data_IF_542478539174
#
_entry.id   IF_542478539174
#
_cell.length_a   1.000
_cell.length_b   1.000
_cell.length_c   1.000
_cell.angle_alpha   90.00
_cell.angle_beta   90.00
_cell.angle_gamma   90.00
#
_symmetry.space_group_name_H-M   'P 1'
#
loop_
_entity.id
_entity.type
_entity.pdbx_description
1 polymer ?
#
# COMPACT_ATOMS: atom_id res chain seq x y z
N UNK A 1 32.64 48.29 3.33
CA UNK A 1 33.16 48.87 3.38
C UNK A 1 34.28 48.82 2.21
N UNK A 2 34.62 50.16 1.93
CA UNK A 2 35.13 49.77 0.08
C UNK A 2 36.33 49.72 -0.34
N UNK A 3 36.32 49.24 -1.32
CA UNK A 3 37.69 48.81 -2.56
C UNK A 3 39.23 48.89 -2.03
N UNK A 4 40.12 48.90 -2.91
CA UNK A 4 40.38 48.70 -4.59
C UNK A 4 40.63 47.25 -5.24
N UNK A 5 40.58 47.10 -6.64
CA UNK A 5 40.58 47.40 -7.74
C UNK A 5 42.09 47.16 -8.40
N UNK A 6 41.61 46.27 -9.49
CA UNK A 6 42.56 46.55 -10.82
C UNK A 6 43.60 46.18 -11.28
N UNK A 7 44.15 45.45 -12.10
CA UNK A 7 44.44 45.87 -13.69
C UNK A 7 44.82 44.59 -14.26
N UNK A 8 44.36 43.89 -15.11
CA UNK A 8 44.70 43.94 -16.79
C UNK A 8 46.36 43.59 -17.27
N UNK A 9 46.57 42.69 -18.45
CA UNK A 9 46.05 42.65 -19.46
C UNK A 9 47.09 42.34 -20.71
N UNK A 10 46.67 41.77 -21.57
CA UNK A 10 47.39 41.23 -23.16
C UNK A 10 48.38 40.54 -23.19
N UNK A 11 48.50 39.41 -23.96
CA UNK A 11 48.57 38.81 -25.25
C UNK A 11 49.76 38.92 -25.42
N UNK A 12 50.67 37.93 -25.89
CA UNK A 12 50.15 37.31 -27.42
C UNK A 12 51.43 36.03 -27.74
N UNK A 13 50.24 35.37 -28.41
CA UNK A 13 50.76 34.63 -29.93
C UNK A 13 52.37 33.97 -29.71
N UNK A 14 53.02 33.28 -30.16
CA UNK A 14 52.62 32.50 -31.27
C UNK A 14 53.11 30.75 -31.77
N UNK A 15 52.76 30.19 -32.52
CA UNK A 15 53.36 28.31 -33.41
C UNK A 15 53.92 27.81 -32.62
N UNK A 16 53.82 26.27 -33.25
CA UNK A 16 53.45 25.86 -34.10
C UNK A 16 53.09 24.26 -34.26
N UNK A 17 52.82 23.78 -35.53
CA UNK A 17 52.85 22.71 -35.78
C UNK A 17 52.32 20.89 -34.83
N UNK A 18 51.33 20.19 -34.93
CA UNK A 18 50.39 19.35 -36.03
C UNK A 18 51.18 18.00 -36.34
N UNK A 19 50.11 17.22 -36.52
CA UNK A 19 49.43 16.28 -36.72
C UNK A 19 48.63 15.19 -35.95
N UNK A 20 47.33 14.68 -35.80
CA UNK A 20 46.63 14.58 -37.17
C UNK A 20 45.52 13.76 -36.89
N UNK A 21 43.94 13.87 -37.91
CA UNK A 21 43.57 13.22 -38.33
C UNK A 21 42.82 11.96 -37.95
N UNK A 22 41.78 11.35 -37.54
CA UNK A 22 40.70 12.18 -38.05
C UNK A 22 39.24 11.49 -37.53
N UNK A 23 38.39 11.82 -37.05
CA UNK A 23 36.18 12.22 -36.70
C UNK A 23 36.44 11.13 -38.15
N UNK A 24 35.12 10.04 -37.20
CA UNK A 24 33.79 9.70 -38.29
C UNK A 24 32.72 9.70 -37.11
N UNK A 25 31.90 10.28 -37.28
CA UNK A 25 30.27 10.20 -37.45
C UNK A 25 29.57 9.32 -37.66
N UNK A 26 28.82 8.38 -36.42
CA UNK A 26 27.49 8.12 -36.63
C UNK A 26 26.67 8.35 -36.17
N UNK A 27 25.51 8.26 -36.28
CA UNK A 27 24.46 8.41 -37.13
C UNK A 27 23.02 7.54 -35.88
N UNK A 28 22.17 7.61 -35.45
CA UNK A 28 21.22 7.50 -34.79
C UNK A 28 20.60 6.04 -35.76
N UNK A 29 20.45 4.83 -35.17
CA UNK A 29 19.51 4.17 -35.34
C UNK A 29 18.71 3.19 -34.53
N UNK A 30 17.58 2.96 -33.65
CA UNK A 30 16.96 2.75 -32.90
C UNK A 30 15.80 2.10 -34.15
N UNK A 31 15.59 1.18 -33.65
CA UNK A 31 14.83 0.03 -34.52
C UNK A 31 13.26 0.06 -33.81
N UNK A 32 12.67 0.43 -34.72
CA UNK A 32 11.05 0.36 -34.22
C UNK A 32 10.54 -1.02 -34.30
N UNK A 33 9.42 -1.39 -33.04
CA UNK A 33 9.01 -2.24 -33.08
C UNK A 33 7.28 -2.26 -33.51
N UNK A 34 7.28 -3.62 -34.57
CA UNK A 34 6.00 -3.80 -35.47
C UNK A 34 5.07 -3.71 -34.57
N UNK A 35 3.83 -3.04 -35.10
CA UNK A 35 2.31 -3.52 -34.93
C UNK A 35 1.50 -4.91 -35.77
N UNK A 36 1.46 -5.56 -34.66
CA UNK A 36 0.78 -6.58 -35.03
C UNK A 36 -0.63 -5.97 -35.25
N UNK A 37 -2.11 -6.44 -36.46
CA UNK A 37 -2.98 -5.96 -36.80
C UNK A 37 -3.80 -7.72 -36.61
N UNK A 38 -4.94 -8.07 -36.35
CA UNK A 38 -5.61 -8.75 -36.02
C UNK A 38 -6.67 -9.31 -37.67
N UNK A 39 -6.76 -10.32 -37.27
CA UNK A 39 -7.71 -10.97 -37.72
C UNK A 39 -8.74 -12.32 -37.63
N UNK A 40 -10.33 -11.97 -37.61
CA UNK A 40 -10.69 -12.43 -36.82
C UNK A 40 -12.10 -13.48 -38.00
N UNK A 41 -12.58 -14.56 -37.66
CA UNK A 41 -13.38 -15.13 -38.23
C UNK A 41 -13.55 -16.67 -37.78
N UNK A 42 -15.03 -17.43 -37.47
CA UNK A 42 -16.16 -17.28 -37.41
C UNK A 42 -16.86 -18.23 -36.66
N UNK A 43 -18.21 -17.52 -36.84
CA UNK A 43 -19.19 -18.84 -35.87
C UNK A 43 -19.49 -20.16 -35.66
N UNK A 44 -19.84 -21.06 -35.23
CA UNK A 44 -20.95 -21.86 -34.85
C UNK A 44 -21.39 -22.55 -32.99
N UNK A 45 -22.78 -22.10 -32.71
CA UNK A 45 -23.14 -22.12 -32.18
C UNK A 45 -24.63 -23.33 -32.36
N UNK A 46 -25.43 -24.36 -31.30
CA UNK A 46 -25.04 -24.61 -30.21
C UNK A 46 -25.81 -26.11 -29.98
N UNK A 47 -25.05 -26.96 -28.45
CA UNK A 47 -26.16 -27.69 -27.93
C UNK A 47 -26.20 -28.49 -26.64
N UNK A 48 -26.50 -27.80 -25.65
CA UNK A 48 -26.67 -28.78 -24.30
C UNK A 48 -26.11 -30.25 -23.95
N UNK A 49 -25.80 -30.30 -22.83
CA UNK A 49 -25.74 -31.32 -21.14
C UNK A 49 -24.77 -31.73 -21.14
N UNK A 50 -24.62 -31.37 -19.63
CA UNK A 50 -24.48 -33.02 -18.51
C UNK A 50 -22.87 -32.44 -18.37
N UNK A 51 -22.45 -32.05 -17.16
CA UNK A 51 -22.75 -32.84 -15.67
C UNK A 51 -20.67 -33.17 -15.28
N UNK A 52 -20.52 -32.56 -14.69
CA UNK A 52 -19.24 -33.32 -13.60
C UNK A 52 -17.72 -33.08 -13.72
N UNK A 53 -17.38 -32.56 -12.58
CA UNK A 53 -15.48 -32.70 -12.61
C UNK A 53 -15.10 -31.20 -12.35
N UNK A 54 -14.91 -31.17 -10.85
CA UNK A 54 -13.68 -30.44 -10.08
C UNK A 54 -12.92 -29.63 -10.97
N UNK A 55 -12.86 -28.49 -10.17
CA UNK A 55 -11.89 -27.33 -9.81
C UNK A 55 -10.80 -27.58 -8.71
N UNK A 56 -9.48 -27.92 -9.16
CA UNK A 56 -8.42 -27.79 -8.35
C UNK A 56 -8.02 -26.00 -8.28
N UNK A 57 -8.03 -25.35 -7.14
CA UNK A 57 -7.86 -24.21 -6.88
C UNK A 57 -7.78 -24.45 -5.54
N UNK A 58 -6.48 -24.59 -4.61
CA UNK A 58 -5.50 -24.67 -3.47
C UNK A 58 -4.55 -23.49 -3.14
N UNK A 59 -4.71 -22.78 -2.67
CA UNK A 59 -3.74 -21.63 -1.95
C UNK A 59 -4.35 -20.64 -1.07
N UNK A 60 -5.04 -21.13 -0.03
CA UNK A 60 -5.47 -20.31 1.13
C UNK A 60 -4.71 -19.90 2.11
N UNK A 61 -4.28 -18.48 1.30
CA UNK A 61 -3.45 -17.50 2.59
C UNK A 61 -4.12 -17.36 3.37
N UNK A 62 -3.59 -18.28 4.86
CA UNK A 62 -4.20 -17.64 6.43
C UNK A 62 -4.06 -16.51 6.64
N UNK A 63 -5.67 -16.00 7.36
CA UNK A 63 -5.06 -14.44 7.44
C UNK A 63 -4.99 -14.62 9.26
N UNK A 64 -4.63 -14.39 10.23
CA UNK A 64 -4.33 -14.57 11.30
C UNK A 64 -4.97 -13.35 12.45
N UNK A 65 -5.94 -12.61 11.63
CA UNK A 65 -6.12 -11.58 12.25
C UNK A 65 -7.79 -11.42 12.14
N UNK A 66 -8.60 -12.69 11.63
CA UNK A 66 -10.15 -12.51 11.15
C UNK A 66 -10.45 -13.43 12.68
N UNK A 67 -9.95 -13.81 13.91
CA UNK A 67 -10.56 -14.14 14.83
C UNK A 67 -11.08 -13.61 16.09
N UNK A 68 -11.52 -12.61 15.96
CA UNK A 68 -12.60 -11.79 17.38
C UNK A 68 -13.83 -12.72 17.46
N UNK A 69 -14.11 -14.12 18.43
CA UNK A 69 -15.12 -14.20 18.84
C UNK A 69 -15.38 -14.22 20.34
N UNK A 70 -15.83 -12.72 20.62
CA UNK A 70 -16.65 -12.33 21.77
C UNK A 70 -17.95 -12.57 21.57
N UNK A 71 -18.57 -13.61 22.52
CA UNK A 71 -20.18 -14.14 22.39
C UNK A 71 -20.03 -13.90 23.97
N UNK A 72 -20.97 -13.17 24.18
CA UNK A 72 -21.96 -12.22 25.39
C UNK A 72 -23.31 -12.97 25.13
N UNK A 73 -24.18 -13.75 26.21
CA UNK A 73 -25.32 -14.11 26.04
C UNK A 73 -26.36 -13.28 26.53
N UNK A 74 -27.33 -12.45 25.79
CA UNK A 74 -28.16 -11.40 26.30
C UNK A 74 -29.35 -12.38 26.76
N UNK A 75 -29.50 -11.93 28.11
CA UNK A 75 -30.94 -11.78 28.70
C UNK A 75 -32.45 -11.63 28.08
N UNK A 76 -33.18 -12.43 27.92
CA UNK A 76 -34.63 -12.31 27.13
C UNK A 76 -35.48 -12.71 28.10
N UNK A 77 -36.57 -11.20 28.18
CA UNK A 77 -37.52 -11.59 29.55
C UNK A 77 -38.98 -11.36 28.73
N UNK A 78 -39.55 -12.30 29.46
CA UNK A 78 -40.90 -12.73 28.60
C UNK A 78 -41.93 -12.84 29.42
N UNK A 79 -43.89 -12.54 29.90
CA UNK A 79 -44.40 -12.49 30.99
C UNK A 79 -45.54 -13.65 30.77
N UNK A 80 -46.08 -13.71 32.16
CA UNK A 80 -47.00 -14.60 32.53
C UNK A 80 -48.49 -14.18 31.72
N UNK A 81 -49.71 -14.85 32.58
CA UNK A 81 -50.05 -16.00 33.12
C UNK A 81 -51.30 -16.63 33.00
N UNK A 82 -52.20 -17.19 33.41
CA UNK A 82 -52.31 -18.25 34.84
C UNK A 82 -52.80 -19.83 34.91
N UNK A 83 -52.45 -20.43 35.72
CA UNK A 83 -53.94 -21.00 36.69
C UNK A 83 -53.66 -21.65 37.83
N UNK A 84 -54.65 -20.90 38.91
CA UNK A 84 -54.57 -21.73 40.07
C UNK A 84 -54.30 -23.44 40.89
N UNK A 85 -53.34 -23.37 41.92
CA UNK A 85 -54.34 -23.91 42.78
C UNK A 85 -53.38 -24.65 44.30
N UNK A 86 -53.61 -23.40 45.29
CA UNK A 86 -53.59 -24.17 46.80
C UNK A 86 -52.28 -24.86 47.37
N UNK A 87 -51.84 -24.89 48.50
CA UNK A 87 -52.15 -25.13 49.55
C UNK A 87 -50.86 -24.60 50.96
N UNK A 88 -51.73 -23.75 51.67
CA UNK A 88 -50.99 -23.93 52.69
C UNK A 88 -49.48 -23.27 53.51
N UNK A 89 -49.70 -22.18 53.97
CA UNK A 89 -48.67 -21.30 54.38
C UNK A 89 -48.14 -22.40 55.70
N UNK A 90 -46.79 -22.72 55.89
CA UNK A 90 -46.20 -22.81 56.83
C UNK A 90 -45.00 -22.16 57.25
N UNK A 91 -44.74 -21.65 58.67
CA UNK A 91 -43.90 -20.69 59.39
C UNK A 91 -42.59 -20.78 58.58
N UNK A 92 -42.15 -19.54 58.10
CA UNK A 92 -41.07 -19.62 57.86
C UNK A 92 -39.70 -19.83 59.13
N UNK A 93 -38.41 -21.26 58.86
CA UNK A 93 -37.54 -20.96 59.69
C UNK A 93 -36.15 -20.49 59.20
N UNK A 94 -35.59 -19.75 59.86
CA UNK A 94 -34.29 -19.26 59.23
C UNK A 94 -33.54 -19.81 58.67
N UNK A 95 -32.58 -19.50 58.01
CA UNK A 95 -31.78 -20.83 57.08
C UNK A 95 -30.69 -21.19 58.16
N UNK A 96 -30.75 -22.15 58.04
CA UNK A 96 -29.38 -22.60 59.05
C UNK A 96 -28.00 -22.39 57.76
N UNK A 97 -27.13 -22.02 59.24
CA UNK A 97 -26.09 -21.75 57.89
C UNK A 97 -25.20 -22.85 57.54
N UNK A 98 -24.30 -22.86 56.00
CA UNK A 98 -24.27 -23.18 55.04
C UNK A 98 -23.30 -24.49 56.25
N UNK A 99 -23.40 -25.81 56.13
CA UNK A 99 -22.26 -26.39 56.53
C UNK A 99 -21.07 -27.04 55.76
N UNK A 100 -20.46 -26.17 56.53
CA UNK A 100 -18.73 -26.27 56.39
C UNK A 100 -18.43 -27.62 56.27
N UNK A 101 -18.10 -28.27 54.88
CA UNK A 101 -17.99 -29.85 54.69
C UNK A 101 -15.91 -29.38 55.02
N UNK A 102 -15.60 -30.30 56.37
CA UNK A 102 -14.64 -30.75 56.66
C UNK A 102 -13.64 -32.13 56.77
N UNK A 103 -13.43 -32.35 55.30
CA UNK A 103 -12.60 -33.45 54.57
C UNK A 103 -11.43 -33.07 55.98
N UNK A 104 -11.61 -34.44 56.67
CA UNK A 104 -9.96 -35.46 57.34
C UNK A 104 -8.96 -36.02 56.55
N UNK A 105 -8.30 -34.94 56.49
CA UNK A 105 -7.04 -35.17 55.54
C UNK A 105 -6.14 -36.06 56.67
N UNK A 106 -5.83 -37.16 56.29
CA UNK A 106 -4.71 -38.31 57.08
C UNK A 106 -3.37 -38.63 56.44
N UNK A 107 -3.10 -37.72 55.55
CA UNK A 107 -1.34 -37.74 54.96
C UNK A 107 -1.63 -36.06 55.24
N UNK A 108 -0.21 -35.74 55.37
CA UNK A 108 0.40 -33.80 55.43
C UNK A 108 0.08 -32.96 54.24
N UNK A 109 -0.54 -32.15 54.15
CA UNK A 109 -0.41 -31.63 52.79
C UNK A 109 0.48 -31.69 52.50
N UNK A 110 0.41 -32.35 50.59
CA UNK A 110 1.16 -32.65 49.82
C UNK A 110 2.23 -31.54 49.46
N UNK A 111 3.41 -31.40 49.96
CA UNK A 111 4.14 -29.76 49.54
C UNK A 111 4.53 -30.05 48.24
N UNK A 112 4.62 -29.22 47.62
CA UNK A 112 5.88 -29.13 46.02
C UNK A 112 7.08 -29.41 46.30
N UNK A 113 7.33 -30.20 46.08
CA UNK A 113 9.23 -30.17 45.48
C UNK A 113 9.98 -29.20 45.49
N UNK A 114 11.02 -28.71 46.06
CA UNK A 114 12.03 -27.56 46.69
C UNK A 114 12.39 -27.09 45.06
N UNK A 115 12.56 -27.96 44.19
CA UNK A 115 13.11 -27.66 42.89
C UNK A 115 11.87 -27.81 41.70
N UNK A 116 10.89 -28.01 42.02
CA UNK A 116 9.69 -28.03 41.23
C UNK A 116 9.43 -27.03 39.90
N UNK A 117 9.83 -25.87 40.64
CA UNK A 117 9.83 -24.51 39.35
C UNK A 117 10.72 -24.62 38.34
N UNK A 118 12.55 -25.08 38.96
CA UNK A 118 13.52 -25.04 38.05
C UNK A 118 13.05 -25.82 37.35
N UNK A 119 13.05 -27.37 37.70
CA UNK A 119 12.90 -28.48 37.23
C UNK A 119 11.73 -28.66 35.80
N UNK A 120 10.78 -27.83 36.22
CA UNK A 120 9.97 -28.04 35.17
C UNK A 120 9.96 -26.52 33.83
N UNK A 121 10.38 -25.62 34.60
CA UNK A 121 11.89 -24.29 33.60
C UNK A 121 12.40 -24.76 32.51
N UNK A 122 13.36 -25.94 33.26
CA UNK A 122 14.59 -26.00 32.49
C UNK A 122 14.00 -27.37 31.15
N UNK A 123 12.65 -27.77 31.39
CA UNK A 123 12.11 -28.59 30.13
C UNK A 123 11.39 -27.65 29.35
N UNK A 124 10.74 -26.98 29.97
CA UNK A 124 10.14 -26.02 29.39
C UNK A 124 11.30 -24.69 28.29
N UNK A 125 12.42 -24.43 29.07
CA UNK A 125 13.26 -23.73 28.53
C UNK A 125 13.95 -24.61 26.90
N UNK A 126 14.37 -25.64 27.65
CA UNK A 126 14.76 -26.88 26.61
C UNK A 126 13.91 -26.88 24.91
N UNK A 127 12.49 -27.24 25.52
CA UNK A 127 11.90 -27.00 24.19
C UNK A 127 11.97 -25.83 23.75
N UNK A 128 11.48 -24.93 24.21
CA UNK A 128 11.87 -23.15 23.32
C UNK A 128 13.12 -23.30 22.70
N UNK A 129 14.16 -23.69 23.45
CA UNK A 129 15.58 -23.56 21.96
C UNK A 129 15.29 -24.16 20.95
N UNK A 130 14.54 -25.39 21.49
CA UNK A 130 14.44 -26.59 20.25
C UNK A 130 13.79 -26.22 19.33
N UNK A 131 12.50 -25.05 19.44
CA UNK A 131 11.64 -24.54 18.90
C UNK A 131 12.80 -23.22 17.82
N UNK A 132 13.21 -22.83 18.43
CA UNK A 132 14.18 -21.91 17.88
C UNK A 132 14.94 -22.56 17.42
N UNK A 133 15.74 -23.19 17.49
CA UNK A 133 16.73 -24.30 16.93
C UNK A 133 16.33 -24.65 15.73
N UNK A 134 15.13 -24.76 15.30
CA UNK A 134 14.21 -26.00 14.20
C UNK A 134 14.53 -27.09 14.58
N UNK A 135 14.67 -27.72 15.75
CA UNK A 135 14.50 -29.00 16.27
C UNK A 135 13.72 -29.83 17.04
N UNK A 136 14.06 -30.73 17.10
CA UNK A 136 12.64 -31.90 17.45
C UNK A 136 12.53 -31.37 18.69
N UNK A 137 11.43 -31.44 19.62
CA UNK A 137 11.09 -31.25 21.04
C UNK A 137 11.88 -31.94 21.85
N UNK A 138 12.12 -32.18 22.82
CA UNK A 138 12.70 -32.98 23.30
C UNK A 138 11.73 -33.97 24.15
N UNK A 139 10.60 -33.75 24.70
CA UNK A 139 9.28 -34.32 25.25
C UNK A 139 7.86 -33.67 24.86
N UNK A 140 7.10 -34.79 24.64
CA UNK A 140 5.68 -34.35 24.06
C UNK A 140 4.97 -33.21 23.98
N UNK A 141 4.43 -32.64 23.48
CA UNK A 141 3.68 -31.52 23.46
C UNK A 141 2.48 -31.56 24.53
N UNK A 142 1.82 -32.42 24.92
CA UNK A 142 0.72 -32.81 25.96
C UNK A 142 1.62 -32.23 27.12
N UNK A 143 2.92 -32.98 27.29
CA UNK A 143 3.64 -32.65 28.74
C UNK A 143 3.93 -31.64 29.13
N UNK A 144 3.70 -30.65 27.84
CA UNK A 144 4.68 -29.27 27.82
C UNK A 144 3.81 -28.34 28.13
N UNK A 145 2.28 -28.74 27.78
CA UNK A 145 1.30 -27.53 27.97
C UNK A 145 0.75 -28.27 29.71
N UNK A 146 0.90 -29.38 29.85
CA UNK A 146 0.60 -29.94 31.20
C UNK A 146 1.89 -29.22 32.36
N UNK A 147 2.83 -29.32 31.85
CA UNK A 147 3.82 -28.35 32.87
C UNK A 147 3.61 -26.90 32.95
N UNK A 148 3.29 -26.28 32.13
CA UNK A 148 2.76 -24.64 31.65
C UNK A 148 1.66 -24.86 33.08
N UNK A 149 0.64 -25.33 32.67
CA UNK A 149 -0.37 -25.31 33.69
C UNK A 149 -0.68 -26.06 34.90
N UNK A 150 0.32 -26.33 35.71
CA UNK A 150 0.99 -27.02 36.73
C UNK A 150 1.80 -25.39 37.72
N UNK A 151 2.81 -24.97 36.94
CA UNK A 151 2.83 -23.60 36.85
C UNK A 151 2.59 -22.88 37.24
N UNK A 152 1.21 -22.32 36.53
CA UNK A 152 0.60 -21.17 36.88
C UNK A 152 -0.79 -21.57 37.64
N UNK A 153 -0.92 -22.97 37.75
CA UNK A 153 -1.54 -23.10 39.21
C UNK A 153 -1.15 -22.99 40.23
N UNK A 154 0.16 -23.11 40.47
CA UNK A 154 1.15 -22.71 42.09
C UNK A 154 1.24 -21.49 41.72
N UNK A 155 0.99 -20.29 41.04
CA UNK A 155 1.11 -19.27 41.44
C UNK A 155 2.02 -18.18 40.60
N UNK A 156 3.02 -19.18 40.01
CA UNK A 156 4.13 -18.96 38.85
C UNK A 156 4.17 -18.17 37.84
N UNK A 157 2.85 -18.06 37.20
CA UNK A 157 2.80 -17.16 36.09
C UNK A 157 3.43 -16.40 35.65
N UNK A 158 3.52 -15.61 36.54
CA UNK A 158 4.31 -14.17 36.45
C UNK A 158 5.98 -14.30 35.99
N UNK A 159 6.59 -15.39 36.93
CA UNK A 159 7.62 -15.79 36.94
C UNK A 159 7.92 -16.96 35.41
N UNK A 160 6.95 -17.23 35.03
CA UNK A 160 7.16 -17.81 34.02
C UNK A 160 6.97 -16.84 32.81
N UNK A 161 5.87 -16.12 32.81
CA UNK A 161 6.00 -15.11 31.54
C UNK A 161 7.63 -14.58 31.25
N UNK A 162 8.09 -13.68 32.66
CA UNK A 162 9.35 -13.31 32.94
C UNK A 162 10.45 -14.02 31.67
N UNK A 163 10.51 -15.71 32.57
CA UNK A 163 11.24 -16.53 31.66
C UNK A 163 11.28 -16.83 30.52
N UNK A 164 10.14 -16.99 29.78
CA UNK A 164 9.75 -17.22 28.83
C UNK A 164 9.93 -15.89 27.36
N UNK A 165 9.62 -14.67 28.07
CA UNK A 165 10.57 -13.13 27.68
C UNK A 165 11.36 -13.37 27.09
N UNK A 166 12.11 -13.40 28.39
CA UNK A 166 13.92 -13.44 28.70
C UNK A 166 13.97 -14.58 27.10
N UNK A 167 13.99 -15.78 27.04
CA UNK A 167 14.34 -16.69 26.29
C UNK A 167 14.11 -16.20 24.64
N UNK A 168 13.06 -15.48 24.73
CA UNK A 168 12.64 -15.17 23.27
C UNK A 168 13.14 -14.33 22.88
N UNK A 169 13.54 -13.22 23.59
CA UNK A 169 14.13 -11.78 23.38
C UNK A 169 15.91 -12.11 22.99
N UNK A 170 16.81 -13.28 23.75
CA UNK A 170 17.73 -13.66 23.24
C UNK A 170 17.76 -14.31 21.87
N UNK A 171 17.27 -15.21 21.32
CA UNK A 171 17.31 -15.80 20.02
C UNK A 171 16.36 -14.49 18.85
N UNK A 172 15.68 -14.02 19.53
CA UNK A 172 14.87 -12.56 18.56
C UNK A 172 16.20 -11.46 18.21
N UNK A 173 16.96 -11.40 19.40
CA UNK A 173 18.02 -10.40 19.11
C UNK A 173 19.14 -11.37 18.72
N UNK A 174 19.48 -12.40 18.77
CA UNK A 174 20.76 -12.94 17.85
C UNK A 174 20.71 -13.14 16.64
N UNK A 175 19.20 -13.51 15.97
CA UNK A 175 18.46 -13.78 14.88
C UNK A 175 18.60 -12.43 14.05
N UNK A 176 18.26 -11.33 14.56
CA UNK A 176 18.05 -9.95 13.90
C UNK A 176 19.77 -9.59 13.74
N UNK A 177 20.81 -9.97 14.51
CA UNK A 177 22.33 -9.59 14.97
C UNK A 177 22.97 -10.12 13.73
N UNK A 178 22.39 -11.62 13.37
CA UNK A 178 22.78 -12.22 12.15
C UNK A 178 22.11 -11.82 10.82
N UNK A 179 21.79 -11.13 10.90
CA UNK A 179 21.22 -10.32 9.28
C UNK A 179 22.17 -9.08 9.11
N UNK A 180 22.78 -8.18 10.31
CA UNK A 180 23.65 -7.13 9.85
C UNK A 180 25.00 -7.64 9.29
N UNK A 181 25.07 -6.77 8.00
CA UNK A 181 26.57 -6.94 6.98
C UNK A 181 26.01 -8.07 5.89
N UNK A 182 24.61 -8.90 6.27
CA UNK A 182 24.45 -9.99 5.35
C UNK A 182 24.24 -9.12 3.72
N UNK A 183 24.70 -10.35 2.77
CA UNK A 183 24.51 -9.61 1.14
C UNK A 183 24.74 -8.95 0.47
N UNK A 184 25.54 -8.01 -0.44
CA UNK A 184 25.48 -6.59 -0.61
C UNK A 184 24.04 -6.39 -1.62
N UNK A 185 23.78 -7.80 -2.23
CA UNK A 185 22.06 -7.97 -3.25
C UNK A 185 21.57 -7.77 -2.45
N UNK A 186 20.61 -6.70 -2.54
CA UNK A 186 19.17 -6.09 -1.92
C UNK A 186 18.25 -7.19 -1.66
N UNK A 187 17.84 -8.32 -3.11
CA UNK A 187 16.87 -9.35 -3.42
C UNK A 187 16.43 -10.30 -2.51
N UNK A 188 18.41 -10.81 -2.71
CA UNK A 188 19.10 -11.94 -1.69
C UNK A 188 18.62 -11.45 0.19
N UNK A 189 19.10 -9.61 0.21
CA UNK A 189 18.94 -9.85 1.72
C UNK A 189 17.30 -9.61 2.10
N UNK A 190 16.41 -9.43 1.02
CA UNK A 190 15.10 -9.26 1.59
C UNK A 190 14.77 -10.54 1.97
N UNK A 191 15.18 -11.33 0.85
CA UNK A 191 14.78 -12.98 1.33
C UNK A 191 14.93 -13.15 3.02
N UNK A 192 16.10 -13.08 3.03
CA UNK A 192 16.53 -13.55 4.35
C UNK A 192 15.45 -12.69 5.38
N UNK A 193 15.36 -11.55 5.79
CA UNK A 193 14.74 -10.74 6.37
C UNK A 193 13.24 -11.39 6.19
N UNK A 194 12.85 -11.74 4.94
CA UNK A 194 11.22 -12.84 5.01
C UNK A 194 11.19 -13.85 5.71
N UNK A 195 12.68 -15.00 5.41
CA UNK A 195 12.75 -16.08 6.30
C UNK A 195 13.22 -15.62 7.83
N UNK A 196 13.36 -15.06 8.34
CA UNK A 196 13.57 -15.06 9.28
C UNK A 196 12.47 -14.16 10.05
N UNK A 197 11.83 -13.11 9.21
CA UNK A 197 9.79 -13.06 10.05
C UNK A 197 9.43 -14.35 10.02
N UNK A 198 9.10 -14.81 9.00
CA UNK A 198 8.22 -16.05 8.67
C UNK A 198 8.92 -17.20 10.28
N UNK A 199 10.17 -17.61 10.35
CA UNK A 199 10.65 -17.98 11.16
C UNK A 199 9.88 -17.53 12.67
N UNK A 200 10.39 -16.25 12.91
CA UNK A 200 9.95 -15.99 14.03
C UNK A 200 8.35 -15.92 14.18
N UNK A 201 7.25 -16.15 13.52
CA UNK A 201 6.04 -16.50 13.44
C UNK A 201 5.75 -17.56 13.75
N UNK A 202 6.22 -18.73 12.90
CA UNK A 202 5.94 -20.25 13.54
C UNK A 202 6.65 -20.16 14.96
N UNK A 203 7.87 -20.04 14.61
CA UNK A 203 8.06 -20.21 16.40
C UNK A 203 7.19 -19.99 17.71
N UNK A 204 6.85 -18.25 17.34
CA UNK A 204 5.89 -17.68 18.27
C UNK A 204 4.47 -18.36 18.27
N UNK A 205 3.93 -18.70 17.21
CA UNK A 205 2.54 -19.77 17.37
C UNK A 205 2.77 -21.00 17.99
N UNK A 206 3.93 -21.40 18.16
CA UNK A 206 4.16 -22.54 18.52
C UNK A 206 4.50 -22.69 19.98
N UNK A 207 5.14 -21.64 20.37
CA UNK A 207 5.26 -21.12 22.33
C UNK A 207 4.13 -21.04 22.42
N UNK A 208 3.42 -20.03 21.80
CA UNK A 208 1.92 -19.70 22.15
C UNK A 208 0.93 -20.80 22.69
N UNK A 209 0.85 -21.96 21.67
CA UNK A 209 0.38 -23.47 22.10
C UNK A 209 0.64 -23.89 23.33
N UNK A 210 2.09 -24.00 23.32
CA UNK A 210 2.61 -24.98 24.42
C UNK A 210 2.07 -24.07 25.55
N UNK A 211 2.29 -22.66 25.65
CA UNK A 211 1.83 -21.91 26.80
C UNK A 211 0.30 -20.87 26.40
N UNK A 212 -0.30 -22.05 26.47
CA UNK A 212 -1.74 -21.08 25.81
C UNK A 212 -2.48 -20.89 27.46
N UNK A 213 -2.25 -21.70 28.47
CA UNK A 213 -2.81 -21.74 29.44
C UNK A 213 -2.09 -20.19 30.45
N UNK A 214 -0.87 -20.29 29.67
CA UNK A 214 -0.33 -18.87 30.34
C UNK A 214 -0.65 -18.02 29.96
N UNK A 215 -1.28 -17.69 28.99
CA UNK A 215 -1.63 -16.42 27.58
C UNK A 215 -3.18 -16.61 28.22
N UNK A 216 -4.25 -17.39 28.60
CA UNK A 216 -5.51 -17.42 29.06
C UNK A 216 -5.94 -17.19 30.16
N UNK A 217 -4.43 -17.26 31.05
CA UNK A 217 -5.04 -17.19 32.41
C UNK A 217 -4.26 -15.70 33.13
N UNK A 218 -2.55 -15.77 33.01
CA UNK A 218 -1.86 -15.00 33.80
C UNK A 218 -2.32 -13.33 32.94
N UNK A 219 -1.67 -13.98 31.68
CA UNK A 219 -1.71 -12.49 30.91
C UNK A 219 -3.22 -11.84 30.47
N UNK A 220 -4.51 -12.94 30.51
CA UNK A 220 -5.45 -12.22 30.41
C UNK A 220 -6.16 -11.07 31.75
N UNK A 221 -5.68 -11.84 32.87
CA UNK A 221 -5.75 -11.55 34.64
C UNK A 221 -5.01 -9.93 34.72
N UNK A 222 -3.76 -9.69 33.53
CA UNK A 222 -2.56 -8.57 34.26
C UNK A 222 -2.93 -7.84 33.14
N UNK A 223 -3.04 -6.22 33.05
CA UNK A 223 -3.37 -5.46 32.04
C UNK A 223 -2.19 -5.17 31.53
N UNK A 224 -1.05 -5.17 32.58
CA UNK A 224 0.23 -4.91 31.59
C UNK A 224 1.07 -5.54 31.18
N UNK A 225 0.57 -7.10 31.37
CA UNK A 225 1.18 -8.32 30.42
C UNK A 225 1.14 -8.53 28.91
N UNK A 226 1.29 -8.19 28.05
CA UNK A 226 1.13 -8.26 26.53
C UNK A 226 1.35 -10.02 26.54
N UNK A 227 0.47 -10.69 25.52
CA UNK A 227 -0.09 -11.93 24.59
C UNK A 227 1.41 -12.09 24.41
N UNK A 228 1.63 -13.37 24.34
CA UNK A 228 2.85 -13.71 24.20
C UNK A 228 2.87 -13.97 23.00
N UNK A 229 2.02 -13.58 21.68
CA UNK A 229 2.24 -13.27 20.58
C UNK A 229 2.53 -11.83 20.27
N UNK A 230 1.61 -10.58 20.75
CA UNK A 230 2.21 -9.55 21.07
C UNK A 230 3.71 -9.12 22.08
N UNK A 231 3.89 -9.93 23.10
CA UNK A 231 5.36 -9.93 23.37
C UNK A 231 6.51 -9.88 22.26
N UNK A 232 6.07 -11.24 21.62
CA UNK A 232 7.51 -11.59 19.99
C UNK A 232 7.06 -10.38 18.72
N UNK A 233 6.13 -9.62 18.86
CA UNK A 233 6.24 -8.67 17.88
C UNK A 233 6.39 -7.49 18.57
N UNK A 234 6.37 -6.98 19.87
CA UNK A 234 7.21 -6.46 20.58
C UNK A 234 9.12 -6.37 20.69
N UNK A 235 9.18 -7.65 20.68
CA UNK A 235 10.58 -7.72 21.05
C UNK A 235 11.84 -7.49 19.64
N UNK A 236 10.74 -8.34 18.25
CA UNK A 236 11.08 -8.49 17.17
C UNK A 236 11.30 -6.76 16.75
N UNK A 237 10.58 -5.87 16.94
CA UNK A 237 10.21 -4.11 16.49
C UNK A 237 11.24 -3.79 17.66
N UNK A 238 11.39 -4.25 18.97
CA UNK A 238 12.69 -3.50 19.50
C UNK A 238 14.16 -3.80 19.24
N UNK A 239 14.21 -5.06 18.82
CA UNK A 239 15.66 -5.09 18.25
C UNK A 239 15.99 -5.33 16.57
N UNK A 240 15.01 -4.53 15.95
CA UNK A 240 15.00 -4.03 14.60
C UNK A 240 15.48 -2.74 15.12
N UNK A 241 14.72 -2.03 15.51
CA UNK A 241 15.08 -0.57 15.78
C UNK A 241 16.38 -0.66 16.34
N UNK A 242 17.08 -1.19 17.50
CA UNK A 242 18.42 -1.37 17.46
C UNK A 242 19.42 -1.59 16.63
N UNK A 243 18.88 -2.07 15.37
CA UNK A 243 19.87 -2.73 13.95
C UNK A 243 19.10 -2.01 12.91
N UNK A 244 19.71 -0.50 12.61
CA UNK A 244 19.07 0.82 11.70
C UNK A 244 19.83 0.08 10.84
N UNK A 245 20.59 -0.73 10.50
CA UNK A 245 21.02 -1.47 9.34
C UNK A 245 20.03 -2.37 8.12
N UNK A 246 19.72 -3.13 9.04
CA UNK A 246 18.70 -4.45 8.90
C UNK A 246 17.41 -3.07 8.22
N UNK A 247 16.78 -2.31 9.09
CA UNK A 247 15.79 -1.85 8.78
C UNK A 247 15.64 -0.93 7.26
N UNK A 248 17.16 0.16 7.14
CA UNK A 248 17.24 1.24 6.27
C UNK A 248 17.12 0.20 4.94
N UNK A 249 18.19 -1.07 5.00
CA UNK A 249 18.49 -2.34 3.88
C UNK A 249 17.28 -2.77 3.38
N UNK A 250 16.43 -2.83 4.75
CA UNK A 250 15.29 -3.79 3.92
C UNK A 250 14.55 -2.57 3.22
N UNK A 251 14.12 -1.47 4.11
CA UNK A 251 12.82 -0.55 2.81
C UNK A 251 13.95 0.12 1.80
N UNK A 252 15.34 0.16 1.55
CA UNK A 252 15.65 0.16 0.42
C UNK A 252 15.37 -0.49 -0.59
N UNK A 253 15.84 -2.01 -0.22
CA UNK A 253 15.10 -2.85 -1.50
C UNK A 253 14.29 -3.04 -1.51
N UNK A 254 12.92 -2.65 -0.67
CA UNK A 254 11.63 -2.38 -1.03
C UNK A 254 11.18 -1.63 -2.59
N UNK A 255 11.78 -0.71 -1.87
CA UNK A 255 11.03 0.50 -2.50
C UNK A 255 12.00 0.40 -4.07
N UNK A 256 13.69 0.03 -3.94
CA UNK A 256 14.19 -0.41 -5.48
C UNK A 256 13.61 -1.39 -6.62
N UNK A 257 12.34 -2.60 -5.65
CA UNK A 257 11.91 -3.32 -6.40
C UNK A 257 10.96 -2.82 -6.72
N UNK A 258 9.90 -2.02 -6.00
CA UNK A 258 9.18 -1.03 -6.58
C UNK A 258 9.03 -0.26 -7.51
N UNK A 259 10.50 0.53 -7.82
CA UNK A 259 10.82 1.54 -8.86
C UNK A 259 11.50 0.61 -10.07
N UNK A 260 11.75 -0.72 -9.67
CA UNK A 260 12.24 -1.09 -10.89
C UNK A 260 10.71 -2.09 -11.59
N UNK A 261 9.98 -2.33 -10.82
CA UNK A 261 8.67 -2.77 -11.47
C UNK A 261 7.80 -1.77 -12.41
N UNK A 262 7.88 -0.09 -12.07
CA UNK A 262 7.39 1.10 -12.25
C UNK A 262 8.39 1.46 -13.77
N UNK A 263 9.78 1.11 -13.83
CA UNK A 263 10.56 1.16 -15.05
C UNK A 263 9.81 -0.42 -16.04
N UNK A 264 9.23 -1.32 -15.91
CA UNK A 264 8.59 -2.11 -16.48
C UNK A 264 9.34 -3.09 -16.31
N UNK A 265 9.81 -3.62 -15.56
CA UNK A 265 10.92 -4.89 -14.98
C UNK A 265 9.90 -5.91 -14.27
N UNK A 266 9.93 -6.64 -14.52
CA UNK A 266 9.26 -8.21 -13.51
C UNK A 266 9.75 -8.34 -12.39
N UNK A 267 9.23 -8.32 -11.11
CA UNK A 267 9.58 -8.45 -10.11
C UNK A 267 8.58 -9.42 -9.13
N UNK A 268 9.28 -10.40 -8.36
CA UNK A 268 8.51 -11.18 -7.84
C UNK A 268 7.84 -10.33 -6.52
N UNK A 269 6.78 -10.30 -6.53
CA UNK A 269 6.09 -9.27 -5.88
C UNK A 269 5.44 -9.46 -4.54
N UNK A 270 5.96 -11.49 -3.95
CA UNK A 270 6.10 -12.00 -2.82
C UNK A 270 6.42 -11.21 -1.75
N UNK A 271 7.86 -11.28 -1.59
CA UNK A 271 8.81 -10.47 -0.82
C UNK A 271 8.14 -9.03 0.10
N UNK A 272 7.72 -8.31 -1.47
CA UNK A 272 6.94 -7.07 -1.06
C UNK A 272 5.68 -7.46 -0.01
N UNK A 273 4.94 -8.11 -0.35
CA UNK A 273 3.70 -8.09 -0.05
C UNK A 273 3.98 -8.88 1.57
N UNK A 274 4.73 -9.59 1.84
CA UNK A 274 5.23 -10.43 3.38
C UNK A 274 5.45 -8.78 4.02
N UNK A 275 6.56 -8.52 3.50
CA UNK A 275 7.43 -7.84 4.21
C UNK A 275 6.91 -6.64 4.65
N UNK A 276 5.78 -6.17 3.43
CA UNK A 276 4.91 -4.69 3.66
C UNK A 276 4.06 -5.30 5.32
N UNK A 277 3.30 -6.14 4.85
CA UNK A 277 2.67 -6.84 6.33
C UNK A 277 3.53 -6.98 7.23
N UNK A 278 4.88 -7.65 7.70
CA UNK A 278 5.64 -7.49 8.41
C UNK A 278 5.37 -6.09 8.81
N UNK A 279 5.74 -4.60 8.40
CA UNK A 279 5.85 -3.44 9.10
C UNK A 279 4.73 -2.69 9.19
N UNK A 280 3.48 -3.59 8.61
CA UNK A 280 1.86 -3.26 9.05
C UNK A 280 1.67 -3.99 10.63
N UNK A 281 2.58 -5.22 10.74
CA UNK A 281 2.04 -5.91 12.13
C UNK A 281 2.91 -5.67 13.03
N UNK A 282 4.37 -4.69 12.50
CA UNK A 282 5.03 -4.08 14.05
C UNK A 282 4.77 -3.17 14.20
N UNK A 283 3.70 -2.02 13.13
CA UNK A 283 3.14 -0.78 13.88
C UNK A 283 4.11 0.41 13.30
N UNK A 284 5.07 -0.07 12.49
CA UNK A 284 6.00 0.79 11.87
C UNK A 284 6.11 1.32 10.12
N UNK A 285 5.07 0.76 9.55
CA UNK A 285 5.05 0.90 8.41
C UNK A 285 5.00 2.09 7.54
N UNK A 286 3.93 3.25 8.73
CA UNK A 286 4.18 4.93 8.47
C UNK A 286 5.36 5.29 8.15
N UNK A 287 5.80 5.22 9.75
CA UNK A 287 6.98 6.19 10.22
C UNK A 287 8.41 5.32 8.85
N UNK A 288 8.48 3.92 9.09
CA UNK A 288 9.79 3.69 8.40
C UNK A 288 9.89 3.07 6.90
N UNK A 289 8.55 3.21 6.16
CA UNK A 289 8.22 3.09 4.82
C UNK A 289 7.62 3.61 4.27
N UNK A 290 6.16 4.06 4.61
CA UNK A 290 5.27 5.11 3.60
C UNK A 290 5.97 6.56 3.67
N UNK A 291 6.50 7.20 4.27
CA UNK A 291 7.13 8.07 4.39
C UNK A 291 8.21 8.15 3.28
N UNK A 292 9.17 7.37 3.37
CA UNK A 292 10.03 7.44 2.18
C UNK A 292 9.56 6.96 0.96
N UNK A 293 8.56 5.86 1.08
CA UNK A 293 7.83 5.44 -0.41
C UNK A 293 7.22 6.63 -1.30
N UNK A 294 6.40 7.34 -0.39
CA UNK A 294 5.71 8.65 -1.16
C UNK A 294 7.15 10.13 -1.61
N UNK A 295 8.34 10.20 -0.85
CA UNK A 295 9.10 10.97 -1.15
C UNK A 295 9.97 10.37 -2.39
N UNK A 296 10.39 8.72 -2.48
CA UNK A 296 10.94 8.63 -3.80
C UNK A 296 9.88 7.88 -5.11
N UNK A 297 8.74 8.47 -4.72
CA UNK A 297 7.75 8.58 -5.53
C UNK A 297 7.68 9.21 -6.12
N UNK A 298 7.66 10.48 -5.30
CA UNK A 298 7.63 12.05 -5.88
C UNK A 298 8.49 12.66 -6.88
N UNK A 299 9.58 11.85 -6.18
CA UNK A 299 11.40 12.16 -7.22
C UNK A 299 10.95 11.76 -8.43
N UNK A 300 10.22 10.42 -8.58
CA UNK A 300 9.71 9.62 -9.71
C UNK A 300 9.71 10.12 -10.83
N UNK A 301 8.22 10.52 -10.46
CA UNK A 301 7.36 10.81 -11.24
C UNK A 301 7.49 12.55 -11.28
N UNK A 302 8.25 13.53 -10.82
CA UNK A 302 8.45 14.68 -11.11
C UNK A 302 9.97 14.52 -12.34
N UNK A 303 10.29 13.27 -12.50
CA UNK A 303 11.47 13.50 -13.23
C UNK A 303 10.97 12.86 -14.49
N UNK A 304 10.33 11.79 -14.14
CA UNK A 304 8.95 11.12 -16.00
C UNK A 304 8.08 12.38 -15.82
N UNK A 305 7.79 12.84 -15.50
CA UNK A 305 6.55 14.24 -15.70
C UNK A 305 7.26 15.20 -16.92
N UNK A 306 8.50 15.73 -16.46
CA UNK A 306 9.13 16.36 -17.12
C UNK A 306 9.70 15.62 -18.27
N UNK A 307 10.14 14.70 -18.62
CA UNK A 307 11.14 14.28 -19.48
C UNK A 307 10.24 13.76 -20.61
N UNK A 308 9.04 12.95 -20.22
CA UNK A 308 7.75 12.92 -20.84
C UNK A 308 6.82 13.93 -21.45
N UNK A 309 6.86 14.86 -21.07
CA UNK A 309 6.44 16.08 -21.25
C UNK A 309 6.84 16.85 -22.30
N UNK A 310 8.41 16.71 -22.21
CA UNK A 310 9.36 17.20 -22.96
C UNK A 310 9.65 16.54 -24.56
N UNK A 311 9.53 15.42 -24.14
CA UNK A 311 9.68 14.22 -25.85
C UNK A 311 8.25 13.45 -26.29
N UNK A 312 7.25 13.70 -25.50
CA UNK A 312 5.78 13.69 -26.50
C UNK A 312 4.89 14.61 -26.74
N UNK A 313 3.93 14.01 -27.38
CA UNK A 313 2.94 15.09 -27.35
C UNK A 313 2.08 15.08 -26.68
N UNK A 314 0.78 16.00 -26.22
CA UNK A 314 -0.05 16.31 -25.19
C UNK A 314 -0.83 15.03 -25.30
N UNK A 315 -1.50 14.57 -26.85
CA UNK A 315 -2.42 12.68 -26.55
C UNK A 315 -1.68 11.71 -25.58
N UNK A 316 -0.51 11.69 -26.46
CA UNK A 316 0.25 10.45 -25.56
C UNK A 316 0.51 10.89 -24.81
N UNK A 317 1.11 12.30 -23.91
CA UNK A 317 1.63 12.01 -22.68
C UNK A 317 0.31 11.92 -21.95
N UNK A 318 -1.03 12.52 -22.16
CA UNK A 318 -2.07 11.99 -21.14
C UNK A 318 -2.63 10.55 -21.49
N UNK A 319 -2.46 9.76 -21.90
CA UNK A 319 -2.90 8.63 -21.94
C UNK A 319 -1.39 7.78 -21.13
N UNK A 320 -0.19 7.67 -20.95
CA UNK A 320 1.12 7.24 -19.87
C UNK A 320 0.44 7.94 -18.89
N UNK A 321 0.24 9.34 -18.52
CA UNK A 321 -0.28 9.98 -17.04
C UNK A 321 -1.58 8.41 -16.69
N UNK A 322 -2.66 8.53 -17.28
CA UNK A 322 -3.91 7.79 -17.34
C UNK A 322 -3.52 6.18 -17.19
N UNK A 323 -2.31 5.56 -17.92
CA UNK A 323 -1.63 4.20 -17.57
C UNK A 323 -1.31 4.16 -15.90
N UNK A 324 -0.41 5.48 -16.30
CA UNK A 324 0.67 5.31 -14.74
C UNK A 324 -0.56 5.65 -13.36
N UNK A 325 -1.42 5.85 -13.38
CA UNK A 325 -2.50 5.93 -12.14
C UNK A 325 -2.83 4.57 -11.86
N UNK A 326 -3.54 4.93 -13.47
CA UNK A 326 -3.92 3.04 -12.95
C UNK A 326 -3.00 1.78 -12.49
N UNK A 327 -1.59 1.74 -12.67
CA UNK A 327 -0.67 1.13 -12.27
C UNK A 327 -0.49 1.18 -10.78
N UNK A 328 -0.32 2.62 -10.18
CA UNK A 328 -0.06 2.67 -8.73
C UNK A 328 -1.52 2.43 -8.17
N UNK A 329 -2.77 2.51 -8.83
CA UNK A 329 -4.00 1.99 -7.85
C UNK A 329 -3.93 0.38 -8.17
N UNK A 330 -3.17 -0.16 -8.95
CA UNK A 330 -3.15 -1.59 -8.84
C UNK A 330 -1.75 -2.34 -8.05
N UNK A 331 -1.44 -1.62 -7.68
CA UNK A 331 0.06 -1.64 -6.46
C UNK A 331 -0.62 -2.04 -5.33
N UNK A 332 -1.42 -0.52 -5.18
CA UNK A 332 -2.24 -0.58 -4.01
C UNK A 332 -2.85 -2.07 -3.35
N UNK A 333 -3.55 -2.50 -4.72
CA UNK A 333 -4.15 -3.23 -4.16
C UNK A 333 -3.67 -5.03 -3.98
N UNK A 334 -2.60 -4.92 -4.48
CA UNK A 334 -1.74 -6.00 -4.49
C UNK A 334 -1.00 -6.37 -3.35
N UNK A 335 -0.01 -5.29 -2.46
CA UNK A 335 0.86 -5.53 -1.94
C UNK A 335 1.32 -4.38 -1.02
N UNK A 336 0.21 -2.78 -1.25
CA UNK A 336 0.52 -1.67 -0.30
C UNK A 336 -0.43 -1.61 1.04
N UNK A 337 -0.31 -1.08 1.95
CA UNK A 337 -1.60 -0.69 2.72
C UNK A 337 -2.40 0.02 2.12
N UNK A 338 -3.93 -0.34 2.53
CA UNK A 338 -4.87 1.09 2.92
C UNK A 338 -4.87 2.12 2.77
N UNK A 339 -3.97 2.48 3.84
CA UNK A 339 -3.74 3.65 3.91
C UNK A 339 -3.08 4.71 2.94
N UNK A 340 -2.33 4.29 2.44
CA UNK A 340 -1.35 4.34 1.55
C UNK A 340 -2.08 4.85 -0.44
N UNK A 341 -2.97 4.37 -0.52
CA UNK A 341 -3.61 4.67 -1.62
C UNK A 341 -3.96 6.04 -1.82
N UNK A 342 -4.79 6.90 -1.12
CA UNK A 342 -4.91 8.14 -1.31
C UNK A 342 -3.50 8.94 -1.34
N UNK A 343 -2.63 8.71 -0.08
CA UNK A 343 -1.56 9.70 -0.26
C UNK A 343 -0.97 9.04 -2.01
N UNK A 344 -0.54 7.88 -2.15
CA UNK A 344 0.39 7.52 -3.37
C UNK A 344 -0.72 8.58 -4.54
N UNK A 345 -1.84 8.39 -5.06
CA UNK A 345 -2.37 8.58 -6.08
C UNK A 345 -2.29 10.17 -6.20
N UNK A 346 -2.69 10.79 -5.06
CA UNK A 346 -2.25 12.20 -4.78
C UNK A 346 -0.97 12.76 -5.04
N UNK A 347 0.16 12.13 -5.14
CA UNK A 347 1.33 12.89 -5.58
C UNK A 347 1.53 12.32 -6.86
N UNK A 348 1.21 10.74 -7.42
CA UNK A 348 1.22 10.67 -8.87
C UNK A 348 0.62 11.97 -9.45
N UNK A 349 -0.81 12.14 -9.33
CA UNK A 349 -1.44 13.41 -10.07
C UNK A 349 -0.70 14.60 -9.97
N UNK A 350 -0.36 15.02 -8.35
CA UNK A 350 0.28 16.31 -8.26
C UNK A 350 1.67 16.29 -9.16
N UNK A 351 1.94 15.11 -9.43
CA UNK A 351 4.00 15.41 -9.83
C UNK A 351 3.45 15.36 -11.82
N UNK A 352 2.59 14.48 -12.14
CA UNK A 352 2.24 13.98 -13.28
C UNK A 352 1.05 14.90 -14.12
N UNK A 353 0.43 15.63 -13.15
CA UNK A 353 -1.11 16.67 -13.88
C UNK A 353 -0.81 18.06 -13.17
N UNK A 354 -0.71 18.14 -12.14
CA UNK A 354 -0.70 19.31 -11.46
C UNK A 354 0.34 20.93 -11.71
N UNK A 355 1.79 19.79 -11.67
CA UNK A 355 3.06 21.46 -12.11
C UNK A 355 2.90 20.96 -13.50
N UNK A 356 2.15 20.02 -14.49
CA UNK A 356 2.12 20.44 -15.95
C UNK A 356 0.82 20.88 -16.64
N UNK A 357 0.03 21.43 -15.80
CA UNK A 357 -1.52 21.91 -16.63
C UNK A 357 -0.87 22.97 -17.77
N UNK A 358 -0.13 23.97 -17.48
CA UNK A 358 -0.23 25.22 -18.19
C UNK A 358 1.11 24.62 -19.77
N UNK A 359 1.92 23.90 -19.07
CA UNK A 359 2.08 23.20 -20.56
C UNK A 359 1.41 21.92 -21.36
N UNK A 360 0.15 21.42 -20.65
CA UNK A 360 -0.38 20.58 -21.28
C UNK A 360 -1.33 21.40 -22.26
N UNK A 361 -2.11 22.44 -21.40
CA UNK A 361 -3.17 23.60 -22.13
C UNK A 361 -2.61 24.27 -23.50
N UNK A 362 -1.09 24.63 -23.19
CA UNK A 362 -0.55 25.94 -24.00
C UNK A 362 -0.15 25.16 -25.51
N UNK A 363 0.86 23.96 -24.87
CA UNK A 363 0.98 23.24 -26.27
C UNK A 363 -0.05 22.34 -27.13
N UNK A 364 -1.09 21.78 -26.19
CA UNK A 364 -1.86 20.37 -26.75
C UNK A 364 -3.58 21.12 -27.18
N UNK A 365 -3.90 22.20 -26.37
CA UNK A 365 -5.18 22.03 -26.68
C UNK A 365 -5.95 22.62 -27.67
N UNK A 366 -5.21 23.42 -28.14
CA UNK A 366 -5.76 24.17 -29.57
C UNK A 366 -5.23 22.88 -31.01
N UNK A 367 -4.34 22.13 -30.39
CA UNK A 367 -3.93 21.15 -31.52
C UNK A 367 -5.14 20.14 -31.40
N UNK A 368 -5.90 19.73 -30.13
CA UNK A 368 -6.82 18.49 -29.82
C UNK A 368 -7.98 19.61 -30.09
N UNK A 369 -8.45 20.13 -30.44
CA UNK A 369 -10.04 21.21 -30.53
C UNK A 369 -9.99 21.25 -32.39
N UNK A 370 -8.88 21.57 -32.61
CA UNK A 370 -8.36 21.71 -34.18
C UNK A 370 -8.68 20.65 -34.76
N UNK A 371 -8.31 19.31 -34.35
CA UNK A 371 -8.32 18.25 -35.21
C UNK A 371 -9.22 17.66 -34.47
N UNK A 372 -10.46 18.23 -34.35
CA UNK A 372 -11.53 17.02 -33.29
C UNK A 372 -11.11 16.08 -32.70
N UNK A 373 -9.88 16.18 -31.68
CA UNK A 373 -9.57 14.85 -31.10
C UNK A 373 -10.74 14.73 -30.00
N UNK A 374 -11.93 14.16 -29.95
CA UNK A 374 -12.55 13.69 -28.52
C UNK A 374 -12.77 12.63 -27.70
N UNK A 375 -11.90 11.92 -27.95
CA UNK A 375 -11.10 10.97 -27.03
C UNK A 375 -10.20 11.46 -26.10
N UNK A 376 -9.53 12.13 -26.62
CA UNK A 376 -7.98 12.90 -26.12
C UNK A 376 -8.39 14.23 -25.31
N UNK A 377 -9.63 15.30 -26.07
CA UNK A 377 -10.22 16.07 -25.44
C UNK A 377 -11.20 15.58 -23.69
N UNK A 378 -11.68 14.55 -24.23
CA UNK A 378 -12.15 13.57 -22.57
C UNK A 378 -11.13 13.25 -22.04
N UNK A 379 -10.11 12.76 -22.71
CA UNK A 379 -9.12 12.15 -21.11
C UNK A 379 -8.41 13.40 -20.54
N UNK A 380 -8.32 14.89 -20.94
CA UNK A 380 -7.89 16.16 -20.63
C UNK A 380 -8.95 16.26 -19.77
N UNK A 381 -10.22 16.82 -19.73
CA UNK A 381 -11.47 17.02 -19.04
C UNK A 381 -11.17 15.74 -17.89
N UNK A 382 -10.99 14.48 -17.90
CA UNK A 382 -11.68 13.40 -17.04
C UNK A 382 -9.98 13.63 -15.90
N UNK A 383 -9.02 13.55 -16.57
CA UNK A 383 -7.40 14.26 -16.12
C UNK A 383 -7.61 15.63 -15.42
N UNK A 384 -8.25 16.70 -15.88
CA UNK A 384 -7.65 17.85 -14.86
C UNK A 384 -9.10 17.82 -14.10
N UNK A 385 -10.00 17.30 -13.78
CA UNK A 385 -11.12 16.90 -13.17
C UNK A 385 -10.28 16.43 -11.62
N UNK A 386 -9.70 15.73 -11.77
CA UNK A 386 -8.98 14.91 -10.65
C UNK A 386 -7.78 15.70 -9.69
N UNK A 387 -7.38 16.87 -10.24
CA UNK A 387 -6.58 17.79 -10.00
C UNK A 387 -7.23 19.06 -9.37
N UNK A 388 -8.93 19.05 -9.80
CA UNK A 388 -9.20 20.48 -9.54
C UNK A 388 -8.96 21.90 -10.76
N UNK A 389 -8.89 21.46 -11.55
CA UNK A 389 -8.36 22.46 -12.57
C UNK A 389 -8.97 22.31 -13.95
N UNK A 390 -10.32 22.26 -13.60
CA UNK A 390 -11.21 22.61 -14.91
C UNK A 390 -11.44 24.20 -14.93
N UNK A 391 -10.75 25.23 -14.30
CA UNK A 391 -10.73 26.45 -14.45
C UNK A 391 -10.10 26.72 -15.48
N UNK A 392 -8.96 26.25 -15.52
CA UNK A 392 -7.39 26.76 -16.59
C UNK A 392 -8.14 26.08 -17.87
N UNK A 393 -8.91 24.90 -17.63
CA UNK A 393 -9.24 24.40 -18.99
C UNK A 393 -10.85 25.25 -19.57
N UNK A 394 -11.26 25.86 -18.77
CA UNK A 394 -12.26 26.82 -19.40
C UNK A 394 -11.73 27.86 -19.84
N UNK A 395 -10.69 28.25 -19.30
CA UNK A 395 -9.84 29.27 -19.87
C UNK A 395 -8.94 29.34 -21.51
N UNK A 396 -8.84 27.98 -21.25
CA UNK A 396 -8.14 27.34 -22.40
C UNK A 396 -9.28 27.65 -23.71
N UNK A 397 -10.08 27.11 -22.92
CA UNK A 397 -11.48 27.03 -24.34
C UNK A 397 -11.80 28.09 -24.69
N UNK A 398 -11.75 29.45 -23.64
CA UNK A 398 -12.46 30.66 -24.23
C UNK A 398 -11.22 30.95 -24.92
N UNK A 399 -10.06 31.22 -24.88
CA UNK A 399 -9.11 31.87 -25.28
C UNK A 399 -9.06 31.23 -26.87
N UNK A 400 -9.46 29.49 -26.83
CA UNK A 400 -9.57 29.42 -28.30
C UNK A 400 -10.66 29.72 -29.26
N UNK A 401 -11.74 29.51 -28.67
CA UNK A 401 -13.21 30.47 -29.35
C UNK A 401 -12.82 31.40 -29.44
N UNK A 402 -12.50 32.41 -28.79
CA UNK A 402 -11.80 33.80 -29.41
C UNK A 402 -11.12 33.98 -30.44
N UNK A 403 -10.09 33.22 -30.38
CA UNK A 403 -9.19 33.26 -31.37
C UNK A 403 -9.34 32.69 -32.89
N UNK A 404 -10.09 31.40 -32.68
CA UNK A 404 -10.46 30.94 -33.58
C UNK A 404 -11.58 31.56 -34.48
N UNK A 405 -12.65 32.49 -33.69
CA UNK A 405 -13.75 33.07 -33.88
C UNK A 405 -13.13 34.36 -34.48
N UNK A 406 -12.52 35.21 -33.93
CA UNK A 406 -12.15 35.67 -34.72
C UNK A 406 -11.30 36.17 -36.04
N UNK A 407 -11.02 34.73 -36.14
CA UNK A 407 -10.34 34.27 -37.51
C UNK A 407 -11.29 34.26 -38.49
N UNK A 408 -12.32 33.67 -38.07
CA UNK A 408 -13.44 33.51 -39.17
C UNK A 408 -14.20 34.77 -39.45
N UNK A 409 -14.35 35.52 -38.38
CA UNK A 409 -15.29 37.25 -38.56
C UNK A 409 -14.79 37.85 -39.39
N UNK A 410 -13.16 38.41 -39.00
CA UNK A 410 -12.33 39.64 -39.63
C UNK A 410 -11.72 38.75 -41.03
N UNK A 411 -12.07 38.28 -41.55
CA UNK A 411 -11.88 37.49 -42.98
C UNK A 411 -12.49 38.24 -44.53
N UNK A 412 -12.39 39.41 -44.26
CA UNK A 412 -13.44 39.41 -45.09
C UNK A 412 -12.97 39.27 -46.77
N UNK A 413 -12.19 37.95 -47.06
CA UNK A 413 -12.52 37.79 -48.45
C UNK A 413 -13.43 36.56 -48.25
N UNK A 414 -13.69 36.19 -46.71
CA UNK A 414 -14.76 35.17 -47.02
C UNK A 414 -16.09 35.26 -46.28
N UNK A 415 -16.36 36.53 -46.28
CA UNK A 415 -17.82 37.71 -45.88
C UNK A 415 -19.18 36.68 -46.20
N UNK A 416 -18.80 36.22 -47.63
CA UNK A 416 -20.47 35.50 -47.44
C UNK A 416 -20.47 34.52 -47.40
N UNK A 417 -19.53 33.34 -46.97
CA UNK A 417 -19.38 31.86 -45.91
C UNK A 417 -19.44 32.23 -44.48
N UNK A 418 -19.28 33.28 -43.94
CA UNK A 418 -18.84 33.57 -42.62
C UNK A 418 -19.81 33.09 -41.54
N UNK A 419 -21.55 33.09 -41.89
CA UNK A 419 -22.54 32.86 -40.89
C UNK A 419 -22.67 31.21 -41.47
N UNK A 420 -22.60 30.99 -42.34
CA UNK A 420 -21.97 29.15 -42.33
C UNK A 420 -21.11 28.67 -41.49
N UNK A 421 -19.85 29.30 -42.34
CA UNK A 421 -18.58 28.71 -40.83
C UNK A 421 -18.70 29.01 -39.70
N UNK A 422 -19.44 30.00 -38.97
CA UNK A 422 -20.00 30.46 -37.59
C UNK A 422 -20.72 28.75 -37.23
N UNK A 423 -21.72 28.78 -38.04
CA UNK A 423 -22.83 28.08 -37.62
C UNK A 423 -21.56 26.79 -37.34
N UNK A 424 -21.34 26.28 -38.20
CA UNK A 424 -20.80 25.08 -38.31
C UNK A 424 -19.47 24.75 -37.42
N UNK A 425 -19.07 26.00 -36.99
CA UNK A 425 -17.59 25.76 -35.80
C UNK A 425 -18.58 26.01 -34.39
N UNK A 426 -19.52 26.92 -34.22
CA UNK A 426 -20.88 26.29 -33.41
C UNK A 426 -21.27 24.92 -32.82
N UNK A 427 -21.72 24.46 -33.97
CA UNK A 427 -22.40 23.00 -34.10
C UNK A 427 -20.95 22.10 -33.40
N UNK A 428 -19.51 22.26 -34.09
CA UNK A 428 -18.65 21.42 -33.32
C UNK A 428 -18.18 21.54 -31.93
N UNK A 429 -18.26 22.92 -32.02
CA UNK A 429 -18.36 22.98 -30.18
C UNK A 429 -19.34 22.74 -29.06
N UNK A 430 -20.34 22.59 -29.82
CA UNK A 430 -21.32 22.05 -28.92
C UNK A 430 -21.35 20.51 -28.93
N UNK A 431 -20.77 19.56 -30.03
CA UNK A 431 -20.41 18.16 -30.32
C UNK A 431 -19.38 18.30 -28.96
N UNK A 432 -17.94 19.13 -29.13
CA UNK A 432 -17.42 18.41 -27.86
C UNK A 432 -17.70 18.65 -26.47
N UNK A 433 -18.57 20.04 -26.72
CA UNK A 433 -18.98 20.08 -25.21
C UNK A 433 -19.98 18.93 -24.55
N UNK A 434 -20.50 18.42 -25.06
CA UNK A 434 -21.38 17.18 -24.93
C UNK A 434 -20.66 16.21 -25.16
N UNK A 435 -20.19 15.66 -25.57
CA UNK A 435 -19.20 14.24 -25.30
C UNK A 435 -17.83 14.06 -25.10
N UNK A 436 -17.30 15.31 -25.03
CA UNK A 436 -15.64 15.43 -24.26
C UNK A 436 -15.69 16.19 -22.79
N UNK A 437 -16.72 17.28 -22.57
CA UNK A 437 -16.78 17.39 -21.62
C UNK A 437 -17.69 17.30 -20.15
N UNK A 438 -18.60 16.50 -20.81
CA UNK A 438 -19.97 15.18 -19.87
C UNK A 438 -20.80 16.46 -19.86
N UNK A 439 -21.27 17.28 -20.88
CA UNK A 439 -22.27 18.61 -20.29
C UNK A 439 -22.42 19.85 -19.33
N UNK A 440 -21.22 19.53 -18.82
CA UNK A 440 -20.65 20.38 -17.78
C UNK A 440 -21.35 21.90 -18.11
N UNK A 441 -22.16 22.85 -17.16
CA UNK A 441 -22.88 23.42 -17.02
C UNK A 441 -21.47 24.99 -17.70
N UNK A 442 -20.41 24.55 -16.71
CA UNK A 442 -19.77 25.78 -16.41
C UNK A 442 -18.72 25.70 -17.85
N UNK A 443 -18.96 24.74 -19.05
CA UNK A 443 -18.05 25.17 -20.18
C UNK A 443 -19.49 25.55 -21.10
N UNK A 444 -20.66 25.39 -20.97
CA UNK A 444 -21.59 25.72 -21.91
C UNK A 444 -21.74 27.17 -21.91
N UNK A 445 -21.27 27.69 -20.48
CA UNK A 445 -21.39 29.26 -19.99
C UNK A 445 -20.46 30.03 -20.82
N UNK A 446 -19.18 29.28 -20.64
CA UNK A 446 -17.84 29.46 -21.35
C UNK A 446 -18.27 29.55 -22.99
N UNK A 447 -18.68 28.21 -23.61
CA UNK A 447 -19.07 28.82 -25.05
C UNK A 447 -19.73 30.00 -25.35
N UNK A 448 -21.08 30.23 -24.62
CA UNK A 448 -21.73 30.97 -24.91
C UNK A 448 -21.21 32.35 -24.42
N UNK A 449 -20.41 33.10 -23.37
CA UNK A 449 -19.95 33.99 -23.27
C UNK A 449 -19.16 34.47 -24.41
N UNK A 450 -18.29 33.50 -25.06
CA UNK A 450 -16.98 33.51 -25.98
C UNK A 450 -17.95 34.09 -27.29
N UNK A 451 -18.80 32.90 -27.21
CA UNK A 451 -19.49 33.55 -29.11
C UNK A 451 -20.11 34.80 -28.82
N UNK A 452 -20.87 35.10 -27.39
CA UNK A 452 -21.23 36.62 -27.51
C UNK A 452 -20.07 37.52 -27.79
N UNK A 453 -19.33 37.39 -27.18
CA UNK A 453 -18.30 38.57 -27.64
C UNK A 453 -17.43 38.50 -29.45
N UNK A 454 -18.12 37.39 -29.69
CA UNK A 454 -17.15 37.05 -30.81
C UNK A 454 -18.22 38.03 -31.75
N UNK A 455 -19.50 37.86 -31.52
CA UNK A 455 -20.65 38.88 -32.26
C UNK A 455 -20.72 40.40 -32.16
N UNK A 456 -20.03 40.47 -30.79
CA UNK A 456 -19.99 42.14 -30.32
C UNK A 456 -18.86 42.65 -31.15
N UNK A 457 -17.68 41.73 -31.64
CA UNK A 457 -16.51 42.25 -32.08
C UNK A 457 -16.84 43.04 -34.07
N UNK A 458 -18.24 42.68 -34.24
CA UNK A 458 -18.23 42.86 -36.07
C UNK A 458 -19.59 44.15 -35.91
N UNK A 459 -20.43 44.10 -34.50
CA UNK A 459 -21.24 45.29 -34.71
C UNK A 459 -20.68 46.48 -34.79
#
# INVERSE_FOLDING_TARGET
MSLPTKRSASASATATATTGTASTSASNNFLPMKKAKSQAASTCSPLDHNKNGLHHSEDVVFDPSSMSLDDDPKLVDYRTPPATANLSRKKATPPQPAKKLVIKLVKAKPTLPTNFEEDTWAKLQSAINAIFLKQPAPCDLEKLYQAVNDLCLHKMGGSLYMRIEKECEAHISAALQALVGQSPDLVVFLKLVEECWHDLCDQMLMIRSIALYLDRTYVKQTPTARSLWDMGLHLFRKHLSLSPEVEHKTVTGLLRMIERERLGETVNRKPLGHLLKMFTSLGIYAESFEIPFLECTSEFYAAEGMTYMQQSDVPDYLKHVESRLNEEQDRCKIYLDTSTKKPLIATAERQLLERHISAILDKGFMMLMDGHRIEDLKRIYSLLLRVNALESLRQALSMYIRRTGQGLVMDEEKDKDMVSSLLEFKASLDSIWEESFSKNEGFCITIKDAFEHLINLRQ
#
